data_IF_339278021155
#
_entry.id   IF_339278021155
#
_cell.length_a   1.000
_cell.length_b   1.000
_cell.length_c   1.000
_cell.angle_alpha   90.00
_cell.angle_beta   90.00
_cell.angle_gamma   90.00
#
_symmetry.space_group_name_H-M   'P 1'
#
loop_
_entity.id
_entity.type
_entity.pdbx_description
1 polymer ?
#
# COMPACT_ATOMS: atom_id res chain seq x y z
N UNK A 1 -0.47 1.66 61.09
CA UNK A 1 -1.42 3.01 61.32
C UNK A 1 -0.12 4.14 61.91
N UNK A 2 0.07 4.91 60.95
CA UNK A 2 0.66 6.26 60.63
C UNK A 2 2.15 6.52 61.20
N UNK A 3 2.66 6.41 60.00
CA UNK A 3 4.56 6.71 60.03
C UNK A 3 4.49 7.84 59.18
N UNK A 4 5.19 8.91 60.19
CA UNK A 4 5.15 10.26 60.46
C UNK A 4 6.73 9.95 59.49
N UNK A 5 7.09 11.13 58.65
CA UNK A 5 8.29 11.48 58.78
C UNK A 5 9.21 12.42 59.76
N UNK A 6 10.55 12.61 59.30
CA UNK A 6 11.06 13.76 60.29
C UNK A 6 12.14 13.72 59.24
N UNK A 7 12.00 15.38 59.32
CA UNK A 7 13.24 16.03 58.15
C UNK A 7 14.98 16.21 59.52
N UNK A 8 16.18 16.26 59.15
CA UNK A 8 17.32 17.05 59.38
C UNK A 8 18.45 16.51 57.98
N UNK A 9 18.51 18.01 57.44
CA UNK A 9 19.05 19.19 57.95
C UNK A 9 20.91 18.70 58.23
N UNK A 10 21.36 19.02 57.32
CA UNK A 10 22.75 20.18 57.46
C UNK A 10 24.27 19.30 56.28
N UNK A 11 24.40 20.88 55.12
CA UNK A 11 25.72 20.83 55.35
C UNK A 11 26.87 20.31 55.10
N UNK A 12 27.84 19.88 53.95
CA UNK A 12 28.17 21.07 53.15
C UNK A 12 29.58 21.01 52.88
N UNK A 13 30.25 20.82 51.51
CA UNK A 13 31.13 21.90 50.99
C UNK A 13 32.62 21.10 50.67
N UNK A 14 33.57 21.47 49.39
CA UNK A 14 34.74 20.77 49.05
C UNK A 14 34.60 19.40 48.22
N UNK A 15 34.93 19.89 46.80
CA UNK A 15 35.70 20.80 46.24
C UNK A 15 36.48 20.27 44.66
N UNK A 16 36.77 20.31 43.74
CA UNK A 16 37.79 20.55 42.72
C UNK A 16 38.07 18.73 42.14
N UNK A 17 37.74 19.32 40.81
CA UNK A 17 38.86 19.31 39.19
C UNK A 17 39.40 17.53 39.47
N UNK A 18 39.33 17.15 37.93
CA UNK A 18 40.09 16.68 37.03
C UNK A 18 40.77 16.08 36.61
N UNK A 19 41.58 14.71 36.76
CA UNK A 19 42.17 14.12 35.68
C UNK A 19 41.70 12.71 35.35
N UNK A 20 41.86 12.50 34.49
CA UNK A 20 42.15 11.07 33.09
C UNK A 20 42.86 10.26 33.90
N UNK A 21 42.43 8.89 33.72
CA UNK A 21 43.54 8.14 33.40
C UNK A 21 42.89 6.56 32.57
N UNK A 22 43.10 6.16 31.83
CA UNK A 22 42.73 4.95 30.60
C UNK A 22 42.42 3.96 31.53
N UNK A 23 41.12 3.43 31.45
CA UNK A 23 40.51 1.83 31.46
C UNK A 23 40.55 0.73 30.44
N UNK A 24 41.28 -0.19 29.73
CA UNK A 24 41.15 -0.73 29.09
C UNK A 24 40.06 -1.44 29.66
N UNK A 25 38.65 -1.64 28.76
CA UNK A 25 37.87 -2.39 28.70
C UNK A 25 38.28 -3.86 28.57
N UNK A 26 38.55 -5.03 28.96
CA UNK A 26 38.21 -6.01 29.28
C UNK A 26 36.54 -6.59 29.11
N UNK A 27 36.50 -7.28 27.39
CA UNK A 27 35.31 -7.99 27.49
C UNK A 27 35.23 -8.56 28.35
N UNK A 28 34.52 -8.57 29.60
CA UNK A 28 33.91 -9.54 30.15
C UNK A 28 32.32 -10.26 29.58
N UNK A 29 32.39 -11.11 28.56
CA UNK A 29 31.30 -11.97 28.42
C UNK A 29 30.31 -12.29 29.53
N UNK A 30 29.26 -11.11 29.69
CA UNK A 30 28.42 -12.20 30.66
C UNK A 30 26.77 -12.53 29.74
N UNK A 31 27.10 -13.97 29.44
CA UNK A 31 26.28 -14.45 28.98
C UNK A 31 24.89 -14.17 29.56
N UNK A 32 24.47 -13.78 29.03
CA UNK A 32 22.76 -13.19 29.35
C UNK A 32 21.82 -13.98 28.39
N UNK A 33 21.81 -14.93 29.03
CA UNK A 33 20.26 -15.59 28.55
C UNK A 33 19.00 -14.92 27.96
N UNK A 34 19.28 -14.56 26.84
CA UNK A 34 18.10 -14.50 25.87
C UNK A 34 16.90 -15.54 26.52
N UNK A 35 16.09 -15.49 27.46
CA UNK A 35 14.87 -16.25 27.26
C UNK A 35 13.92 -15.85 26.03
N UNK A 36 14.23 -16.55 24.88
CA UNK A 36 13.67 -16.69 23.74
C UNK A 36 12.06 -17.52 24.17
N UNK A 37 11.36 -16.41 24.24
CA UNK A 37 9.66 -16.78 24.46
C UNK A 37 9.75 -17.39 23.14
N UNK A 38 9.67 -19.34 23.53
CA UNK A 38 9.11 -19.99 22.83
C UNK A 38 7.93 -19.97 22.56
N UNK A 39 7.79 -19.28 21.20
CA UNK A 39 6.13 -19.41 20.60
C UNK A 39 5.81 -20.77 20.66
N UNK A 40 4.76 -21.09 21.41
CA UNK A 40 3.86 -22.28 20.52
C UNK A 40 4.23 -22.37 19.12
N UNK A 41 4.66 -23.94 19.21
CA UNK A 41 4.09 -24.34 17.66
C UNK A 41 3.30 -24.73 17.09
N UNK A 42 2.91 -23.52 16.07
CA UNK A 42 1.46 -23.57 15.59
C UNK A 42 1.34 -25.81 15.52
N UNK A 43 -0.23 -25.73 15.59
CA UNK A 43 -1.42 -26.87 15.42
C UNK A 43 -0.61 -27.99 14.10
N UNK A 44 -0.23 -29.20 14.29
CA UNK A 44 -0.12 -29.89 12.92
C UNK A 44 -1.47 -30.07 12.07
N UNK A 45 -1.59 -29.10 11.19
CA UNK A 45 -2.72 -29.41 9.88
C UNK A 45 -3.16 -27.92 9.59
N UNK A 46 -2.69 -26.84 9.67
CA UNK A 46 -2.83 -25.41 9.37
C UNK A 46 -2.21 -25.43 7.81
N UNK A 47 -3.47 -25.15 7.19
CA UNK A 47 -3.03 -25.10 5.79
C UNK A 47 -1.99 -23.63 5.45
N UNK A 48 -1.15 -23.45 4.49
CA UNK A 48 -0.57 -22.73 4.52
C UNK A 48 -1.23 -21.30 3.66
N UNK A 49 -1.16 -20.00 4.07
CA UNK A 49 -1.15 -18.96 3.55
C UNK A 49 -0.19 -18.05 2.79
N UNK A 50 -0.46 -18.06 1.34
CA UNK A 50 0.44 -17.04 0.49
C UNK A 50 0.17 -15.74 0.00
N UNK A 51 1.28 -15.27 0.11
CA UNK A 51 1.20 -13.72 0.08
C UNK A 51 2.39 -12.88 -0.38
N UNK A 52 1.60 -12.58 -1.42
CA UNK A 52 2.70 -11.27 -2.09
C UNK A 52 2.65 -9.72 -2.46
N UNK A 53 3.18 -8.74 -2.38
CA UNK A 53 2.97 -7.16 -2.16
C UNK A 53 4.54 -6.95 -3.07
N UNK A 54 3.76 -5.93 -4.35
CA UNK A 54 4.37 -5.27 -4.59
C UNK A 54 4.19 -3.79 -4.95
N UNK A 55 5.19 -2.77 -5.49
CA UNK A 55 4.99 -1.92 -5.97
C UNK A 55 5.74 -1.01 -6.58
N UNK A 56 5.64 0.13 -7.25
CA UNK A 56 6.57 0.70 -8.17
C UNK A 56 7.60 1.78 -7.23
N UNK A 57 7.45 2.53 -6.35
CA UNK A 57 8.27 3.64 -5.22
C UNK A 57 7.13 3.93 -4.05
N UNK A 58 7.82 3.95 -2.98
CA UNK A 58 7.59 4.11 -1.51
C UNK A 58 8.31 5.01 -0.84
N UNK A 59 7.31 6.19 -0.14
CA UNK A 59 8.50 7.30 0.46
C UNK A 59 8.04 7.09 1.81
N UNK A 60 9.28 6.98 2.93
CA UNK A 60 8.94 6.92 4.45
C UNK A 60 9.16 7.91 4.87
N UNK A 61 8.90 8.74 5.78
CA UNK A 61 10.14 10.29 6.48
C UNK A 61 9.83 10.02 7.83
N UNK A 62 11.10 9.40 9.01
CA UNK A 62 10.83 9.61 10.09
C UNK A 62 9.62 8.30 10.79
N UNK A 63 9.80 7.38 9.87
CA UNK A 63 8.73 6.04 10.32
C UNK A 63 7.42 6.62 10.21
N UNK A 64 7.06 7.77 9.60
CA UNK A 64 5.63 8.05 8.85
C UNK A 64 5.94 7.92 7.18
N UNK A 65 5.11 7.13 6.70
CA UNK A 65 4.63 6.42 5.15
C UNK A 65 4.25 8.20 4.47
N UNK A 66 5.01 8.77 4.05
CA UNK A 66 4.35 10.12 3.11
C UNK A 66 4.20 9.83 1.77
N UNK A 67 4.31 8.48 1.21
CA UNK A 67 3.89 7.74 0.30
C UNK A 67 4.25 6.45 0.26
N UNK A 68 2.96 5.76 0.05
CA UNK A 68 2.90 3.96 -0.60
C UNK A 68 3.20 3.41 -1.82
N UNK A 69 3.00 2.26 -1.82
CA UNK A 69 3.03 1.62 -3.04
C UNK A 69 2.80 2.13 -4.11
N UNK A 70 3.24 3.04 -4.99
CA UNK A 70 2.83 3.31 -6.44
C UNK A 70 1.91 2.17 -7.15
N UNK A 71 1.19 2.22 -7.46
CA UNK A 71 0.91 0.66 -8.54
C UNK A 71 1.10 -0.30 -7.73
N UNK A 72 0.41 -0.08 -6.35
CA UNK A 72 0.40 -1.28 -5.28
C UNK A 72 -0.08 -2.91 -6.19
N UNK A 73 0.46 -3.95 -6.05
CA UNK A 73 -0.73 -5.15 -6.29
C UNK A 73 -0.31 -6.07 -5.21
N UNK A 74 -1.11 -6.32 -4.49
CA UNK A 74 -1.00 -7.27 -3.13
C UNK A 74 -2.38 -8.84 -3.69
N UNK A 75 -1.60 -9.43 -3.35
CA UNK A 75 -2.06 -11.10 -2.94
C UNK A 75 -2.26 -11.83 -2.11
N UNK A 76 -3.31 -12.35 -1.34
CA UNK A 76 -3.03 -13.16 -0.20
C UNK A 76 -4.23 -14.41 -0.68
N UNK A 77 -4.11 -15.69 -0.58
CA UNK A 77 -4.65 -17.08 -1.19
C UNK A 77 -4.04 -17.78 -0.47
N UNK A 78 -5.48 -18.80 -0.03
CA UNK A 78 -5.58 -20.41 0.12
C UNK A 78 -4.77 -21.05 -0.72
N UNK A 79 -5.35 -20.82 -1.93
CA UNK A 79 -4.98 -21.50 -3.06
C UNK A 79 -4.22 -21.11 -4.14
N UNK A 80 -3.69 -22.16 -4.70
CA UNK A 80 -3.20 -21.65 -5.70
C UNK A 80 -3.34 -22.36 -7.48
N UNK A 81 -3.40 -22.14 -8.85
CA UNK A 81 -2.67 -20.91 -9.13
C UNK A 81 -3.93 -19.65 -8.50
N UNK A 82 -3.31 -18.20 -8.34
CA UNK A 82 -3.52 -16.88 -9.04
C UNK A 82 -2.74 -15.92 -9.16
N UNK A 83 -3.13 -14.97 -10.09
CA UNK A 83 -2.31 -14.04 -10.23
C UNK A 83 -3.36 -13.08 -10.16
N UNK A 84 -2.44 -11.59 -9.81
CA UNK A 84 -2.94 -10.03 -10.00
C UNK A 84 -1.68 -9.24 -10.39
N UNK A 85 -2.38 -8.15 -11.26
CA UNK A 85 -1.42 -6.84 -11.33
C UNK A 85 -1.85 -5.64 -11.43
N UNK A 86 -0.70 -4.36 -11.51
CA UNK A 86 -1.23 -3.35 -11.50
C UNK A 86 -0.48 -3.03 -12.18
N UNK A 87 -1.08 -1.78 -12.88
CA UNK A 87 -0.12 -1.02 -14.03
C UNK A 87 -0.69 0.50 -13.74
N UNK A 88 0.44 1.46 -13.81
CA UNK A 88 0.16 2.80 -13.74
C UNK A 88 1.37 3.65 -14.47
N UNK A 89 0.76 4.83 -15.30
CA UNK A 89 1.37 5.62 -16.00
C UNK A 89 1.46 7.11 -15.52
N UNK A 90 2.59 7.45 -16.10
CA UNK A 90 3.27 9.39 -15.62
C UNK A 90 3.00 9.11 -13.83
N UNK A 91 3.31 8.59 -12.71
CA UNK A 91 2.91 8.69 -11.76
C UNK A 91 4.79 9.57 -11.15
N UNK A 92 3.89 10.97 -10.44
CA UNK A 92 4.44 11.76 -9.52
C UNK A 92 4.61 11.92 -8.32
N UNK A 93 5.06 11.74 -7.38
CA UNK A 93 5.22 11.38 -6.15
C UNK A 93 6.21 12.41 -5.04
N UNK A 94 5.36 12.95 -4.38
CA UNK A 94 5.34 14.33 -3.44
C UNK A 94 6.17 15.32 -4.56
N UNK A 95 5.48 16.08 -5.21
CA UNK A 95 5.68 17.13 -6.69
C UNK A 95 7.22 16.55 -7.00
N UNK A 96 7.42 15.78 -7.43
CA UNK A 96 8.59 15.52 -8.26
C UNK A 96 9.75 15.02 -7.48
N UNK A 97 9.63 14.80 -6.19
CA UNK A 97 10.62 13.61 -5.44
C UNK A 97 10.90 12.53 -6.46
N UNK A 98 9.84 11.84 -7.08
CA UNK A 98 10.07 10.91 -7.84
C UNK A 98 8.85 10.74 -9.37
N UNK A 99 9.30 11.06 -9.80
CA UNK A 99 8.99 11.18 -11.32
C UNK A 99 9.49 9.16 -12.44
N UNK A 100 8.11 8.41 -12.14
CA UNK A 100 8.09 7.46 -13.16
C UNK A 100 6.97 7.26 -14.67
N UNK A 101 7.72 7.31 -15.44
CA UNK A 101 6.72 6.95 -16.67
C UNK A 101 5.89 5.88 -16.79
N UNK A 102 5.94 4.72 -16.51
CA UNK A 102 5.30 3.90 -16.66
C UNK A 102 5.51 2.71 -15.33
N UNK A 103 4.76 2.35 -14.25
CA UNK A 103 5.25 1.08 -13.24
C UNK A 103 3.81 -0.42 -13.72
N UNK A 104 4.76 -1.29 -13.75
CA UNK A 104 3.78 -2.75 -13.57
C UNK A 104 4.34 -3.11 -12.34
N UNK A 105 3.15 -3.74 -11.55
CA UNK A 105 3.93 -4.65 -10.43
C UNK A 105 2.74 -5.89 -10.59
N UNK A 106 3.04 -7.10 -10.02
CA UNK A 106 2.42 -8.49 -10.31
C UNK A 106 2.65 -9.12 -9.37
N UNK A 107 1.71 -10.05 -9.03
CA UNK A 107 1.89 -10.74 -7.74
C UNK A 107 1.35 -12.34 -7.89
N UNK A 108 1.87 -13.55 -8.03
CA UNK A 108 1.11 -14.89 -8.33
C UNK A 108 1.67 -15.75 -7.54
N UNK A 109 0.42 -17.00 -7.47
CA UNK A 109 1.22 -18.35 -6.99
C UNK A 109 1.19 -19.60 -8.25
N UNK A 110 1.73 -20.13 -7.81
CA UNK A 110 1.77 -21.36 -9.21
C UNK A 110 2.23 -22.81 -8.55
N UNK A 111 1.52 -23.71 -8.58
CA UNK A 111 1.87 -24.95 -8.27
C UNK A 111 3.14 -25.46 -8.52
N UNK A 112 4.14 -26.19 -8.35
CA UNK A 112 5.36 -26.69 -8.59
C UNK A 112 5.24 -28.06 -8.14
N UNK A 113 6.06 -29.29 -8.68
CA UNK A 113 5.83 -30.59 -8.33
C UNK A 113 6.39 -30.18 -6.75
N UNK A 114 6.02 -30.74 -6.06
CA UNK A 114 6.09 -31.01 -4.74
C UNK A 114 5.68 -29.58 -3.94
N UNK A 115 5.05 -28.87 -4.40
CA UNK A 115 4.18 -27.58 -3.73
C UNK A 115 4.26 -26.48 -4.51
N UNK A 116 4.65 -25.61 -3.62
CA UNK A 116 3.84 -24.01 -4.31
C UNK A 116 5.05 -22.90 -4.00
N UNK A 117 4.54 -22.47 -5.32
CA UNK A 117 5.50 -21.24 -5.71
C UNK A 117 4.68 -19.59 -5.58
N UNK A 118 5.55 -18.78 -4.81
CA UNK A 118 5.27 -17.20 -4.50
C UNK A 118 5.99 -16.61 -5.06
N UNK A 119 5.28 -15.66 -6.32
CA UNK A 119 6.40 -14.72 -6.63
C UNK A 119 5.50 -12.78 -6.44
N UNK A 120 6.00 -12.34 -6.65
CA UNK A 120 6.61 -10.45 -6.67
C UNK A 120 7.05 -10.20 -7.34
N UNK A 121 6.83 -9.49 -8.23
CA UNK A 121 7.36 -8.60 -9.76
C UNK A 121 6.96 -7.16 -9.30
N UNK A 122 7.68 -6.44 -9.60
CA UNK A 122 7.61 -4.51 -10.40
C UNK A 122 8.72 -4.22 -10.93
N UNK A 123 7.97 -3.90 -11.74
CA UNK A 123 8.60 -2.83 -12.59
C UNK A 123 8.66 -1.70 -13.06
N UNK A 124 9.39 -0.67 -13.18
CA UNK A 124 9.04 0.95 -13.20
C UNK A 124 10.15 1.07 -14.74
N UNK A 125 9.72 2.01 -15.43
CA UNK A 125 10.66 2.34 -16.74
C UNK A 125 10.62 4.21 -16.67
N UNK A 126 11.54 4.99 -17.24
CA UNK A 126 11.44 6.23 -17.09
C UNK A 126 11.82 6.99 -15.76
N UNK A 127 12.74 6.58 -15.32
CA UNK A 127 12.69 6.74 -13.70
C UNK A 127 13.14 8.38 -13.45
N UNK A 128 12.93 9.39 -12.99
CA UNK A 128 13.97 10.81 -12.51
C UNK A 128 13.74 10.88 -11.33
N UNK A 129 14.40 10.76 -9.89
CA UNK A 129 14.46 10.91 -8.96
C UNK A 129 15.09 12.32 -8.57
N UNK A 130 14.39 12.86 -7.50
CA UNK A 130 15.35 14.02 -6.82
C UNK A 130 15.93 15.09 -7.57
N UNK A 131 15.05 15.44 -8.60
CA UNK A 131 15.63 15.85 -9.73
C UNK A 131 16.92 15.79 -10.73
N UNK A 132 16.12 14.05 -10.83
CA UNK A 132 17.40 13.39 -11.88
C UNK A 132 18.64 13.21 -11.65
N UNK A 133 18.92 13.17 -10.41
CA UNK A 133 20.61 12.94 -9.31
C UNK A 133 20.13 11.56 -9.57
N UNK A 134 19.64 10.57 -9.74
CA UNK A 134 19.19 9.14 -9.88
C UNK A 134 18.20 9.42 -10.96
N UNK A 135 18.87 8.53 -11.91
CA UNK A 135 18.18 8.15 -13.53
C UNK A 135 18.12 6.49 -13.81
N UNK A 136 16.58 5.99 -14.64
CA UNK A 136 16.95 5.10 -14.57
C UNK A 136 16.26 4.70 -16.12
N UNK A 137 16.35 3.89 -17.35
CA UNK A 137 15.62 3.29 -18.24
C UNK A 137 14.37 2.83 -17.77
N UNK A 138 14.87 1.42 -16.96
CA UNK A 138 14.11 0.43 -16.38
C UNK A 138 14.79 -0.06 -15.17
N UNK A 139 14.16 -0.71 -13.93
CA UNK A 139 14.61 -1.27 -13.15
C UNK A 139 13.24 -2.78 -13.31
N UNK A 140 13.88 -3.54 -12.81
CA UNK A 140 12.52 -5.34 -12.52
C UNK A 140 13.22 -6.06 -11.02
N UNK A 141 12.55 -6.16 -10.27
CA UNK A 141 12.90 -6.43 -9.22
C UNK A 141 12.13 -7.61 -9.22
N UNK A 142 12.14 -8.82 -8.44
CA UNK A 142 11.46 -10.07 -8.70
C UNK A 142 11.61 -10.42 -7.23
N UNK A 143 10.45 -10.99 -6.02
CA UNK A 143 11.02 -11.78 -4.73
C UNK A 143 10.19 -13.27 -5.36
N UNK A 144 10.66 -14.31 -4.93
CA UNK A 144 9.80 -15.81 -4.69
C UNK A 144 10.16 -16.43 -3.41
N UNK A 145 8.84 -16.93 -2.99
CA UNK A 145 9.08 -17.78 -1.63
C UNK A 145 8.61 -18.60 -2.13
N UNK A 146 9.65 -20.16 -1.93
CA UNK A 146 9.27 -21.86 -3.01
C UNK A 146 8.72 -22.58 -1.19
N UNK A 147 7.62 -23.15 -1.43
CA UNK A 147 7.62 -24.52 -0.47
C UNK A 147 7.66 -26.00 -1.89
N UNK A 148 8.60 -26.46 -1.42
CA UNK A 148 8.45 -27.82 -2.18
C UNK A 148 8.51 -29.44 -1.27
N UNK A 149 7.81 -30.30 -0.87
CA UNK A 149 8.49 -31.54 -0.48
C UNK A 149 8.58 -31.01 1.41
N UNK A 150 7.96 -30.16 2.20
CA UNK A 150 7.93 -29.51 2.96
C UNK A 150 9.40 -28.71 3.43
N UNK A 151 10.18 -28.50 2.50
CA UNK A 151 11.48 -27.67 2.35
C UNK A 151 11.18 -25.99 1.47
N UNK A 152 11.75 -25.14 2.61
CA UNK A 152 11.32 -23.85 2.15
C UNK A 152 12.65 -23.43 1.41
N UNK A 153 12.31 -22.38 0.67
CA UNK A 153 13.44 -21.75 -0.34
C UNK A 153 13.04 -20.54 -0.81
N UNK A 154 13.83 -19.39 -1.01
CA UNK A 154 13.77 -18.03 -0.99
C UNK A 154 14.80 -17.68 -2.26
N UNK A 155 13.96 -16.64 -3.41
CA UNK A 155 15.35 -15.95 -4.10
C UNK A 155 14.70 -14.16 -4.60
N UNK A 156 15.36 -13.56 -4.25
CA UNK A 156 15.31 -12.02 -4.58
C UNK A 156 16.64 -11.54 -5.59
N UNK A 157 16.13 -10.83 -6.66
CA UNK A 157 16.61 -10.75 -7.81
C UNK A 157 16.35 -8.88 -8.22
N UNK A 158 17.43 -8.67 -9.06
CA UNK A 158 17.07 -6.83 -9.62
C UNK A 158 17.63 -6.56 -11.10
N UNK A 159 17.20 -6.71 -12.14
CA UNK A 159 18.11 -6.41 -13.45
C UNK A 159 17.50 -5.17 -13.63
N UNK A 160 18.78 -3.81 -13.83
CA UNK A 160 18.73 -2.52 -14.13
C UNK A 160 19.02 -2.57 -15.61
N UNK A 161 18.42 -0.92 -16.21
CA UNK A 161 18.78 -0.61 -17.69
C UNK A 161 18.68 0.72 -17.31
N UNK A 162 20.30 1.16 -17.67
CA UNK A 162 20.49 2.30 -17.83
C UNK A 162 20.22 3.20 -16.79
N UNK A 163 20.41 2.61 -15.56
CA UNK A 163 20.73 3.28 -14.46
C UNK A 163 22.25 4.11 -13.57
N UNK A 164 21.41 5.28 -13.30
CA UNK A 164 22.69 6.33 -12.94
C UNK A 164 22.28 7.08 -11.54
N UNK A 165 23.39 7.18 -11.11
CA UNK A 165 23.56 7.44 -9.80
C UNK A 165 24.48 8.36 -9.82
N UNK A 166 23.77 9.75 -9.46
CA UNK A 166 25.28 10.89 -9.26
C UNK A 166 25.67 11.00 -11.13
N UNK A 167 27.10 10.83 -11.01
CA UNK A 167 27.95 10.66 -11.86
C UNK A 167 28.10 8.94 -12.34
N UNK A 168 28.03 7.77 -11.36
CA UNK A 168 28.30 6.59 -11.40
C UNK A 168 27.22 5.58 -12.26
N UNK A 169 27.65 4.95 -13.18
CA UNK A 169 26.57 4.15 -14.24
C UNK A 169 26.61 2.51 -13.54
N UNK A 170 25.20 2.46 -12.99
CA UNK A 170 25.07 1.31 -12.80
C UNK A 170 25.18 -0.41 -13.82
N UNK A 171 25.78 -1.10 -13.54
CA UNK A 171 25.47 -2.18 -14.46
C UNK A 171 24.39 -3.01 -14.46
N UNK A 172 24.43 -4.24 -15.74
CA UNK A 172 22.74 -4.57 -15.50
C UNK A 172 22.56 -5.60 -14.33
N UNK A 173 23.54 -6.12 -14.49
CA UNK A 173 23.71 -7.01 -13.30
C UNK A 173 24.37 -6.63 -12.06
N UNK A 174 23.89 -6.16 -10.57
CA UNK A 174 24.61 -5.82 -9.74
C UNK A 174 24.54 -6.69 -8.12
N UNK A 175 25.28 -7.09 -7.76
CA UNK A 175 25.50 -8.16 -6.67
C UNK A 175 24.12 -7.83 -5.62
N UNK A 176 23.88 -8.57 -5.26
CA UNK A 176 23.24 -8.28 -3.81
C UNK A 176 23.73 -7.16 -2.90
N UNK A 177 22.57 -6.31 -2.33
CA UNK A 177 23.07 -5.28 -1.27
C UNK A 177 24.43 -4.35 -1.63
N UNK A 178 24.19 -4.25 -2.92
CA UNK A 178 25.14 -3.28 -3.22
C UNK A 178 25.30 -1.82 -2.96
N UNK A 179 26.50 -1.18 -1.49
CA UNK A 179 26.21 -0.21 -1.36
C UNK A 179 26.32 1.81 -2.05
N UNK A 180 26.50 1.98 -2.23
CA UNK A 180 26.85 3.48 -3.14
C UNK A 180 26.20 4.86 -2.30
N UNK A 181 27.27 5.08 -1.94
CA UNK A 181 27.07 6.47 -1.07
C UNK A 181 27.62 7.91 -1.78
N UNK A 182 26.55 8.96 -2.07
CA UNK A 182 26.91 10.51 -2.87
C UNK A 182 27.26 10.89 -1.64
N UNK A 183 28.06 11.71 -0.82
CA UNK A 183 28.99 12.25 0.39
C UNK A 183 28.06 13.29 0.47
N UNK A 184 27.59 13.76 1.57
CA UNK A 184 26.77 14.52 2.11
C UNK A 184 25.13 14.34 1.80
N UNK A 185 24.80 13.52 0.41
CA UNK A 185 23.40 13.65 0.07
C UNK A 185 22.76 12.56 -0.03
N UNK A 186 22.89 11.22 -0.08
CA UNK A 186 22.21 10.36 0.24
C UNK A 186 22.84 8.68 0.00
N UNK A 187 22.46 7.84 0.58
CA UNK A 187 23.31 6.74 0.60
C UNK A 187 22.20 5.85 -0.23
N UNK A 188 22.92 4.45 -0.84
CA UNK A 188 21.93 3.43 -2.16
C UNK A 188 22.49 2.39 -1.82
N UNK A 189 21.06 1.06 -1.71
CA UNK A 189 21.65 -0.20 -1.55
C UNK A 189 21.18 -0.53 -2.72
N UNK A 190 21.84 -0.37 -3.78
CA UNK A 190 21.30 -1.40 -5.18
C UNK A 190 21.11 -2.75 -4.93
N UNK A 191 19.90 -3.49 -5.43
CA UNK A 191 19.65 -4.93 -5.47
C UNK A 191 19.40 -5.28 -3.80
N UNK A 192 18.73 -4.75 -3.06
CA UNK A 192 18.81 -4.73 -1.85
C UNK A 192 17.59 -6.28 -1.16
N UNK A 193 18.37 -7.18 -1.27
CA UNK A 193 17.55 -8.30 -0.85
C UNK A 193 17.79 -8.88 0.65
N UNK A 194 16.26 -8.51 1.22
CA UNK A 194 16.75 -9.57 2.42
C UNK A 194 15.03 -10.64 2.86
N UNK A 195 15.07 -11.45 3.68
CA UNK A 195 14.28 -12.19 3.80
C UNK A 195 14.88 -13.04 5.46
N UNK A 196 13.84 -13.90 5.44
CA UNK A 196 13.86 -15.34 6.76
C UNK A 196 13.43 -16.34 6.60
N UNK A 197 13.60 -17.40 7.33
CA UNK A 197 13.11 -18.53 7.36
C UNK A 197 12.62 -18.31 8.99
N UNK A 198 11.22 -18.84 9.48
CA UNK A 198 10.56 -18.88 10.83
C UNK A 198 10.29 -17.28 11.16
N UNK A 199 9.77 -17.46 12.21
CA UNK A 199 9.48 -15.88 12.65
C UNK A 199 7.67 -15.99 12.76
N UNK A 200 7.40 -14.90 12.06
CA UNK A 200 6.34 -14.32 11.86
C UNK A 200 5.96 -14.89 10.65
N UNK A 201 6.12 -15.57 9.29
CA UNK A 201 6.30 -16.71 8.57
C UNK A 201 7.23 -18.14 8.38
N UNK A 202 6.33 -19.09 7.66
CA UNK A 202 7.32 -20.00 7.07
C UNK A 202 8.70 -19.42 6.36
N UNK A 203 8.27 -18.98 5.58
CA UNK A 203 9.29 -18.12 4.79
C UNK A 203 8.97 -16.57 3.92
N UNK A 204 9.73 -15.81 4.37
CA UNK A 204 9.75 -14.21 3.73
C UNK A 204 10.97 -14.09 2.87
N UNK A 205 10.53 -13.81 1.53
CA UNK A 205 11.93 -13.10 0.50
C UNK A 205 11.33 -11.45 0.48
N UNK A 206 12.23 -10.50 0.18
CA UNK A 206 11.97 -9.24 0.12
C UNK A 206 13.09 -9.00 -0.99
N UNK A 207 12.52 -8.35 -1.78
CA UNK A 207 13.78 -7.81 -2.86
C UNK A 207 13.54 -6.43 -3.38
N UNK A 208 14.65 -5.20 -3.27
CA UNK A 208 14.10 -3.69 -4.18
C UNK A 208 15.26 -3.46 -4.51
N UNK A 209 14.89 -2.76 -6.07
CA UNK A 209 15.30 -2.75 -6.69
C UNK A 209 16.79 -1.11 -6.37
N UNK A 210 16.19 -0.50 -5.77
CA UNK A 210 17.04 0.42 -4.89
C UNK A 210 16.26 1.04 -3.81
N UNK A 211 16.99 1.09 -3.07
CA UNK A 211 16.91 1.73 -1.49
C UNK A 211 17.45 2.69 -1.21
N UNK A 212 17.16 3.87 -0.98
CA UNK A 212 17.70 4.81 -1.08
C UNK A 212 17.23 5.58 0.22
N UNK A 213 18.45 6.41 1.17
CA UNK A 213 18.39 7.20 2.56
C UNK A 213 18.81 8.73 2.28
N UNK A 214 18.25 9.50 2.65
CA UNK A 214 18.82 10.59 2.39
C UNK A 214 19.41 10.94 3.67
N UNK A 215 20.68 11.83 3.40
CA UNK A 215 21.94 11.67 4.59
C UNK A 215 21.37 13.34 4.70
N UNK A 216 21.47 14.26 4.46
CA UNK A 216 20.70 15.85 4.61
C UNK A 216 19.14 15.84 4.00
N UNK A 217 18.50 16.88 4.37
CA UNK A 217 17.12 17.19 3.75
C UNK A 217 17.47 17.49 2.14
N UNK A 218 16.40 17.35 1.73
CA UNK A 218 16.59 16.79 0.06
C UNK A 218 15.09 17.63 -0.45
N UNK A 219 14.63 18.15 -1.51
CA UNK A 219 13.61 17.66 -2.33
C UNK A 219 12.21 18.04 -1.18
N UNK A 220 12.30 18.85 -0.20
CA UNK A 220 11.38 18.81 0.89
C UNK A 220 10.67 17.72 2.12
N UNK A 221 12.01 16.50 2.11
CA UNK A 221 12.36 15.93 2.61
C UNK A 221 12.69 15.89 3.73
N UNK A 222 13.38 15.25 4.97
CA UNK A 222 14.10 15.42 6.30
C UNK A 222 15.54 14.32 5.61
N UNK A 223 16.40 14.47 6.82
CA UNK A 223 17.35 13.38 6.47
C UNK A 223 16.74 12.73 6.97
N UNK A 224 17.37 11.42 6.64
CA UNK A 224 16.82 9.91 7.06
C UNK A 224 15.43 9.46 6.59
N UNK A 225 14.79 10.40 5.39
CA UNK A 225 13.90 9.63 4.74
C UNK A 225 14.13 8.64 3.52
N UNK A 226 13.55 7.78 3.99
CA UNK A 226 13.65 6.31 2.52
C UNK A 226 12.66 6.41 1.67
N UNK A 227 13.68 6.14 0.20
CA UNK A 227 13.16 5.98 -1.01
C UNK A 227 12.88 4.58 -1.63
N UNK A 228 12.09 4.02 -2.01
CA UNK A 228 12.09 2.33 -2.21
C UNK A 228 11.89 2.58 -3.90
N UNK A 229 12.08 1.42 -4.32
CA UNK A 229 12.28 1.78 -6.06
C UNK A 229 12.07 0.08 -6.10
N UNK A 230 10.57 -0.50 -6.88
CA UNK A 230 10.28 -1.58 -7.23
C UNK A 230 10.41 -2.80 -5.82
N UNK A 231 9.94 -2.07 -4.64
CA UNK A 231 9.40 -2.86 -3.56
C UNK A 231 8.84 -4.14 -3.92
N UNK A 232 9.49 -5.56 -3.69
CA UNK A 232 8.50 -7.05 -3.62
C UNK A 232 8.67 -7.64 -2.47
N UNK A 233 7.83 -8.11 -2.13
CA UNK A 233 7.70 -9.02 -1.03
C UNK A 233 6.64 -10.53 -1.47
N UNK A 234 7.39 -11.52 -1.39
CA UNK A 234 6.83 -12.77 -1.38
C UNK A 234 7.47 -13.56 -0.01
N UNK A 235 6.04 -14.14 0.59
CA UNK A 235 5.94 -14.93 2.44
C UNK A 235 4.76 -15.99 2.21
N UNK A 236 5.18 -17.16 2.77
CA UNK A 236 4.10 -18.45 3.17
C UNK A 236 4.45 -18.33 4.22
N UNK A 237 2.85 -17.89 4.95
CA UNK A 237 2.75 -17.54 6.26
C UNK A 237 1.90 -19.14 6.89
N UNK A 238 2.26 -19.92 8.53
CA UNK A 238 1.07 -20.55 8.66
C UNK A 238 0.19 -19.27 9.67
N UNK A 239 -1.21 -19.51 8.94
CA UNK A 239 -2.53 -18.87 9.80
C UNK A 239 -2.57 -18.86 11.46
N UNK A 240 -2.47 -17.53 11.93
CA UNK A 240 -2.93 -17.75 12.91
C UNK A 240 -4.20 -17.63 12.90
N UNK A 241 -5.74 -18.68 14.06
CA UNK A 241 -6.72 -18.50 13.85
C UNK A 241 -7.16 -17.12 14.34
N UNK A 242 -8.00 -17.37 13.45
CA UNK A 242 -8.48 -15.70 13.37
C UNK A 242 -10.02 -15.83 14.55
N UNK A 243 -9.65 -15.58 15.83
CA UNK A 243 -10.97 -15.12 16.83
C UNK A 243 -12.02 -14.29 16.35
N UNK A 244 -13.29 -15.06 15.74
CA UNK A 244 -14.36 -13.98 15.47
C UNK A 244 -14.36 -14.29 14.02
N UNK A 245 -15.22 -13.11 13.28
CA UNK A 245 -15.59 -12.82 12.06
C UNK A 245 -14.73 -12.12 11.57
N UNK A 246 -13.74 -12.77 10.02
CA UNK A 246 -12.89 -11.93 9.64
C UNK A 246 -13.39 -10.36 8.62
N UNK A 247 -12.46 -9.68 8.88
CA UNK A 247 -12.66 -8.26 8.29
C UNK A 247 -11.87 -8.36 6.73
N UNK A 248 -12.92 -7.78 5.82
CA UNK A 248 -12.25 -7.81 4.82
C UNK A 248 -12.28 -5.97 3.93
N UNK A 249 -11.82 -5.99 3.08
CA UNK A 249 -11.90 -4.42 2.78
C UNK A 249 -11.04 -3.75 1.32
N UNK A 250 -11.49 -2.85 0.96
CA UNK A 250 -10.70 -1.98 -0.13
C UNK A 250 -11.24 -0.82 -0.30
N UNK A 251 -9.75 0.08 0.04
CA UNK A 251 -10.13 1.68 -1.10
C UNK A 251 -9.56 1.90 -2.26
N UNK A 252 -9.74 2.47 -3.22
CA UNK A 252 -9.11 3.18 -4.08
C UNK A 252 -9.51 4.30 -4.48
N UNK A 253 -8.55 5.61 -4.87
CA UNK A 253 -9.22 6.60 -5.30
C UNK A 253 -9.34 6.74 -6.66
N UNK A 254 -8.79 5.96 -7.82
CA UNK A 254 -9.79 6.30 -9.20
C UNK A 254 -9.16 4.43 -9.93
N UNK A 255 -10.27 4.38 -10.68
CA UNK A 255 -9.88 3.40 -11.77
C UNK A 255 -10.82 3.88 -12.88
N UNK A 256 -10.30 3.60 -14.41
CA UNK A 256 -10.88 3.96 -15.57
C UNK A 256 -11.01 2.78 -16.23
N UNK A 257 -12.12 1.89 -16.74
CA UNK A 257 -12.37 0.78 -17.89
C UNK A 257 -12.81 1.94 -19.30
N UNK A 258 -12.41 0.72 -20.35
CA UNK A 258 -12.85 1.17 -21.49
C UNK A 258 -13.43 0.18 -22.16
N UNK A 259 -14.82 -0.15 -22.07
CA UNK A 259 -16.12 -0.87 -22.48
C UNK A 259 -15.96 -1.49 -24.30
N UNK A 260 -15.48 -1.75 -25.02
CA UNK A 260 -15.92 -1.75 -26.75
C UNK A 260 -16.90 -3.18 -26.82
N UNK A 261 -18.00 -2.77 -27.14
CA UNK A 261 -18.89 -3.66 -26.91
C UNK A 261 -18.75 -4.96 -25.87
N UNK A 262 -19.31 -5.82 -26.00
CA UNK A 262 -18.76 -7.14 -25.32
C UNK A 262 -17.29 -8.19 -25.48
N UNK A 263 -16.99 -7.78 -26.50
CA UNK A 263 -15.40 -8.01 -26.56
C UNK A 263 -14.44 -7.72 -25.96
N UNK A 264 -14.73 -6.24 -25.73
CA UNK A 264 -13.13 -6.22 -25.07
C UNK A 264 -13.60 -4.91 -23.99
N UNK A 265 -13.04 -5.21 -23.14
CA UNK A 265 -12.99 -4.77 -21.60
C UNK A 265 -11.43 -4.24 -21.30
N UNK A 266 -11.23 -3.22 -21.05
CA UNK A 266 -9.68 -2.73 -20.49
C UNK A 266 -9.99 -1.96 -19.59
N UNK A 267 -9.43 -2.73 -17.96
CA UNK A 267 -9.53 -1.35 -17.34
C UNK A 267 -8.31 -1.33 -16.43
N UNK A 268 -8.13 -0.03 -16.19
CA UNK A 268 -6.67 0.91 -15.35
C UNK A 268 -6.78 -0.13 -14.29
N UNK A 269 -5.62 -0.47 -13.49
CA UNK A 269 -5.58 -0.96 -12.11
C UNK A 269 -6.25 0.86 -11.59
N UNK A 270 -6.30 0.30 -10.21
CA UNK A 270 -7.14 1.02 -9.27
C UNK A 270 -5.98 1.77 -8.67
N UNK A 271 -6.11 3.35 -8.67
CA UNK A 271 -4.69 3.88 -7.85
C UNK A 271 -4.89 4.16 -6.52
N UNK A 272 -3.76 4.50 -5.56
CA UNK A 272 -3.27 4.32 -4.11
C UNK A 272 -4.33 3.75 -3.13
N UNK A 273 -4.26 2.43 -4.05
CA UNK A 273 -4.97 0.94 -3.56
C UNK A 273 -4.24 0.69 -2.25
N UNK A 274 -5.66 0.07 -1.35
CA UNK A 274 -5.52 -0.47 0.18
C UNK A 274 -6.27 -1.54 0.01
N UNK A 275 -5.81 -2.14 1.02
CA UNK A 275 -6.67 -3.93 1.01
C UNK A 275 -6.62 -4.15 2.74
N UNK A 276 -7.56 -4.29 2.97
CA UNK A 276 -7.65 -4.99 4.49
C UNK A 276 -7.56 -6.48 4.56
N UNK A 277 -6.36 -6.54 5.50
CA UNK A 277 -6.25 -8.08 5.66
C UNK A 277 -7.24 -8.78 6.31
N UNK A 278 -7.56 -10.01 6.31
CA UNK A 278 -8.70 -10.80 6.80
C UNK A 278 -8.17 -10.73 8.41
N UNK A 279 -7.37 -10.77 8.87
CA UNK A 279 -7.71 -10.80 11.05
C UNK A 279 -7.59 -9.33 11.28
N UNK A 280 -7.57 -8.12 9.97
CA UNK A 280 -7.96 -6.70 10.31
C UNK A 280 -6.24 -6.01 10.42
N UNK A 281 -6.44 -4.90 11.13
CA UNK A 281 -5.24 -4.69 10.72
C UNK A 281 -5.01 -4.36 12.41
N UNK A 282 -5.47 -4.94 13.49
CA UNK A 282 -5.13 -4.08 15.01
C UNK A 282 -5.46 -2.99 15.36
N UNK A 283 -5.98 -1.99 14.57
CA UNK A 283 -6.59 -0.92 14.83
C UNK A 283 -5.45 0.21 14.99
N UNK A 284 -4.76 -0.48 13.58
CA UNK A 284 -3.58 0.16 13.02
C UNK A 284 -3.94 0.63 11.80
N UNK A 285 -4.23 1.96 11.80
CA UNK A 285 -4.62 2.26 9.88
C UNK A 285 -3.28 2.11 8.93
N UNK A 286 -4.00 1.29 8.59
CA UNK A 286 -3.10 1.09 6.74
C UNK A 286 -3.26 2.25 5.90
N UNK A 287 -2.33 3.40 5.13
CA UNK A 287 -2.58 4.08 4.56
C UNK A 287 -2.48 3.99 3.27
N UNK A 288 -2.71 4.41 1.93
CA UNK A 288 -2.02 4.58 0.29
C UNK A 288 -2.38 5.82 -0.02
N UNK A 289 -1.19 6.37 -0.26
CA UNK A 289 -1.40 7.92 -0.76
C UNK A 289 -0.13 8.05 -2.16
N UNK A 290 -0.89 8.75 -3.04
CA UNK A 290 -0.51 9.35 -4.39
C UNK A 290 -0.84 11.34 -4.28
N UNK A 291 0.40 11.54 -4.87
CA UNK A 291 0.19 13.14 -4.66
C UNK A 291 -0.61 13.58 -6.03
N UNK A 292 -0.58 12.81 -7.25
CA UNK A 292 -1.22 13.45 -8.36
C UNK A 292 -0.99 11.78 -9.33
N UNK A 293 -2.65 11.83 -10.10
CA UNK A 293 -2.97 11.09 -11.56
C UNK A 293 -3.24 11.91 -12.55
N UNK A 294 -2.56 11.44 -13.70
CA UNK A 294 -3.09 12.17 -14.59
C UNK A 294 -3.23 11.50 -16.04
N UNK A 295 -4.44 11.03 -16.14
CA UNK A 295 -4.44 10.61 -17.86
C UNK A 295 -4.98 11.46 -18.78
N UNK A 296 -4.29 11.82 -19.31
CA UNK A 296 -4.58 12.97 -20.46
C UNK A 296 -6.31 13.13 -21.05
N UNK A 297 -6.88 14.01 -20.90
CA UNK A 297 -8.11 14.36 -21.56
C UNK A 297 -9.33 13.63 -20.22
N UNK A 298 -8.73 12.65 -19.60
CA UNK A 298 -9.70 11.61 -19.10
C UNK A 298 -9.91 11.89 -17.47
N UNK A 299 -8.75 12.04 -16.77
CA UNK A 299 -8.92 11.72 -15.34
C UNK A 299 -7.32 12.61 -14.88
N UNK A 300 -7.30 13.55 -14.15
CA UNK A 300 -6.85 14.64 -13.38
C UNK A 300 -7.01 14.91 -12.05
N UNK A 301 -6.86 13.82 -10.87
CA UNK A 301 -6.66 13.66 -9.59
C UNK A 301 -5.46 14.38 -8.73
N UNK A 302 -5.61 14.82 -7.78
CA UNK A 302 -4.32 15.26 -6.96
C UNK A 302 -4.83 14.92 -5.36
N UNK A 303 -3.26 14.25 -4.95
CA UNK A 303 -4.05 14.14 -2.93
C UNK A 303 -4.81 13.47 -2.96
N UNK A 304 -4.56 11.75 -3.40
CA UNK A 304 -4.93 10.51 -3.15
C UNK A 304 -4.84 10.20 -2.18
N UNK A 305 -5.35 9.71 -1.32
CA UNK A 305 -5.33 9.10 0.03
C UNK A 305 -6.40 7.90 0.65
N UNK A 306 -6.06 7.28 0.58
CA UNK A 306 -6.90 6.05 1.08
C UNK A 306 -6.38 4.96 2.37
N UNK A 307 -7.62 4.68 3.25
CA UNK A 307 -7.05 4.21 4.41
C UNK A 307 -8.17 2.76 4.76
N UNK A 308 -7.35 2.00 5.47
CA UNK A 308 -7.90 0.36 6.07
C UNK A 308 -7.38 0.83 7.29
N UNK A 309 -8.95 0.28 8.34
CA UNK A 309 -8.76 -0.11 9.24
C UNK A 309 -9.71 -0.74 10.29
N UNK A 310 -9.60 -1.94 10.68
CA UNK A 310 -9.99 -3.03 11.52
C UNK A 310 -9.73 -3.21 12.50
N UNK A 311 -10.17 -4.11 13.72
CA UNK A 311 -9.88 -4.89 14.16
C UNK A 311 -10.86 -5.71 14.38
N UNK A 312 -10.70 -6.68 15.06
CA UNK A 312 -11.12 -8.31 14.94
C UNK A 312 -10.93 -9.11 16.16
N UNK A 313 -11.49 -9.27 17.00
CA UNK A 313 -11.71 -10.53 18.09
C UNK A 313 -13.10 -11.26 18.15
N UNK A 314 -12.58 -12.14 18.54
CA UNK A 314 -13.80 -13.25 19.06
C UNK A 314 -15.35 -13.01 19.18
N UNK A 315 -15.59 -11.67 19.32
CA UNK A 315 -17.20 -11.48 19.57
C UNK A 315 -17.37 -9.91 18.63
N UNK A 316 -16.09 -9.50 18.23
CA UNK A 316 -16.16 -8.27 17.49
C UNK A 316 -15.58 -8.12 16.44
N UNK A 317 -16.12 -7.87 15.19
CA UNK A 317 -15.50 -7.04 14.16
C UNK A 317 -15.55 -5.90 13.56
N UNK A 318 -14.99 -4.74 13.71
CA UNK A 318 -15.17 -3.64 13.17
C UNK A 318 -14.18 -3.31 12.17
N UNK A 319 -14.87 -2.36 11.31
CA UNK A 319 -13.79 -2.68 9.67
C UNK A 319 -14.10 -1.06 9.16
N UNK A 320 -13.50 -0.32 9.07
CA UNK A 320 -13.68 0.86 7.96
C UNK A 320 -12.70 0.92 6.73
N UNK A 321 -13.56 1.33 5.45
CA UNK A 321 -12.44 2.19 4.47
C UNK A 321 -12.58 3.29 4.01
N UNK A 322 -11.76 3.97 3.70
CA UNK A 322 -12.19 5.37 3.14
C UNK A 322 -10.77 5.59 2.26
N UNK A 323 -11.74 6.39 0.98
CA UNK A 323 -11.12 6.83 -0.21
C UNK A 323 -11.12 8.36 -0.16
N UNK A 324 -10.40 9.08 0.10
CA UNK A 324 -9.85 10.85 0.19
C UNK A 324 -9.33 11.14 -1.13
N UNK A 325 -9.71 12.08 -1.78
CA UNK A 325 -9.05 13.10 -3.30
C UNK A 325 -9.49 14.50 -3.17
N UNK A 326 -8.21 15.00 -3.24
CA UNK A 326 -8.15 16.40 -3.53
C UNK A 326 -8.19 16.70 -4.96
N UNK A 327 -9.20 18.05 -5.35
CA UNK A 327 -9.19 18.39 -6.53
C UNK A 327 -9.27 17.15 -7.88
N UNK A 328 -10.22 16.99 -8.41
CA UNK A 328 -10.49 16.09 -9.52
C UNK A 328 -10.98 16.91 -10.87
N UNK A 329 -10.85 16.68 -11.89
CA UNK A 329 -11.27 16.93 -12.86
C UNK A 329 -11.14 15.77 -13.92
N UNK A 330 -12.93 15.54 -14.62
CA UNK A 330 -12.50 14.22 -15.12
C UNK A 330 -13.10 15.22 -16.60
N UNK A 331 -12.76 14.47 -18.31
CA UNK A 331 -13.16 14.29 -19.43
C UNK A 331 -12.95 15.97 -19.62
N UNK A 332 -11.81 16.66 -19.50
CA UNK A 332 -11.50 17.96 -19.62
C UNK A 332 -12.04 18.87 -18.91
N UNK A 333 -12.46 18.80 -17.68
CA UNK A 333 -13.64 19.93 -17.13
C UNK A 333 -15.24 19.42 -17.32
N UNK A 334 -15.66 18.52 -17.88
CA UNK A 334 -17.07 18.11 -18.07
C UNK A 334 -17.47 17.73 -16.41
N UNK A 335 -16.48 17.35 -15.55
CA UNK A 335 -17.17 16.91 -14.25
C UNK A 335 -15.69 17.59 -13.61
N UNK A 336 -16.16 18.25 -12.80
CA UNK A 336 -15.32 18.77 -11.77
C UNK A 336 -15.32 18.58 -10.26
N UNK A 337 -14.81 18.47 -9.29
CA UNK A 337 -15.29 18.75 -7.84
C UNK A 337 -13.74 19.14 -6.77
N UNK A 338 -13.61 19.85 -6.00
CA UNK A 338 -12.51 20.35 -5.20
C UNK A 338 -12.15 19.26 -3.93
N UNK A 339 -12.99 18.26 -3.01
CA UNK A 339 -12.85 17.17 -2.64
C UNK A 339 -13.82 16.26 -2.67
N UNK A 340 -13.29 14.92 -2.18
CA UNK A 340 -14.19 13.77 -1.70
C UNK A 340 -13.67 12.99 -0.75
N UNK A 341 -14.69 11.98 0.04
CA UNK A 341 -14.51 11.19 0.74
C UNK A 341 -15.76 10.29 0.48
N UNK A 342 -15.21 8.70 0.42
CA UNK A 342 -16.14 8.00 0.34
C UNK A 342 -15.23 6.77 1.73
N UNK A 343 -16.42 6.57 2.23
CA UNK A 343 -16.12 5.63 3.07
C UNK A 343 -17.56 4.47 4.05
N UNK A 344 -16.75 3.21 4.08
CA UNK A 344 -17.46 1.91 4.14
C UNK A 344 -16.78 1.82 5.46
N UNK A 345 -18.24 1.34 6.30
CA UNK A 345 -17.96 0.80 7.62
C UNK A 345 -19.22 -0.58 7.64
N UNK A 346 -18.31 -1.51 8.55
CA UNK A 346 -18.93 -2.50 8.74
C UNK A 346 -18.77 -2.98 10.62
N UNK A 347 -20.07 -3.10 11.47
CA UNK A 347 -19.53 -4.11 12.56
C UNK A 347 -20.34 -5.23 12.59
N UNK A 348 -19.76 -6.48 13.08
CA UNK A 348 -20.03 -7.23 13.57
C UNK A 348 -20.06 -7.94 15.09
N UNK A 349 -20.59 -7.93 15.46
CA UNK A 349 -21.25 -8.43 17.21
C UNK A 349 -21.52 -9.24 17.55
N UNK A 350 -20.86 -10.82 17.64
CA UNK A 350 -20.80 -12.02 18.11
C UNK A 350 -22.23 -12.59 16.76
N UNK A 351 -22.97 -13.00 17.19
CA UNK A 351 -24.43 -13.23 16.49
C UNK A 351 -25.06 -12.30 16.07
N UNK A 352 -25.13 -11.17 16.20
CA UNK A 352 -26.01 -9.92 15.96
C UNK A 352 -26.16 -9.63 14.56
N UNK A 353 -26.83 -9.16 13.73
CA UNK A 353 -27.07 -8.55 12.29
C UNK A 353 -25.67 -7.82 12.04
N UNK A 354 -25.05 -7.73 10.67
CA UNK A 354 -24.09 -7.08 10.69
C UNK A 354 -24.43 -5.29 10.13
N UNK A 355 -23.95 -4.70 11.06
CA UNK A 355 -24.39 -2.94 10.80
C UNK A 355 -23.04 -2.72 9.86
N UNK A 356 -23.90 -1.83 8.49
CA UNK A 356 -23.47 -1.18 7.39
C UNK A 356 -23.90 -0.10 7.12
N UNK A 357 -22.54 0.60 6.85
CA UNK A 357 -22.91 1.85 6.59
C UNK A 357 -21.94 2.50 5.31
N UNK A 358 -22.41 3.39 4.57
CA UNK A 358 -21.46 3.52 3.58
C UNK A 358 -21.98 5.36 3.06
N UNK A 359 -21.00 6.13 3.17
CA UNK A 359 -20.88 7.39 2.77
C UNK A 359 -20.20 7.91 1.77
N UNK A 360 -20.47 8.97 0.84
CA UNK A 360 -19.71 10.09 0.21
C UNK A 360 -19.76 11.46 0.39
N UNK A 361 -19.01 12.01 0.70
CA UNK A 361 -18.63 13.31 0.81
C UNK A 361 -18.42 14.11 -0.18
N UNK A 362 -18.95 15.09 -1.29
CA UNK A 362 -18.32 15.50 -2.08
C UNK A 362 -18.27 17.25 -1.76
N UNK A 363 -17.48 17.72 -2.18
CA UNK A 363 -16.95 19.40 -2.05
C UNK A 363 -17.20 19.91 -3.55
N UNK A 364 -17.98 20.74 -3.93
CA UNK A 364 -17.64 21.87 -4.78
C UNK A 364 -17.78 20.89 -6.32
N UNK A 365 -18.67 20.12 -6.42
CA UNK A 365 -19.31 19.32 -7.59
C UNK A 365 -19.64 19.86 -8.65
N UNK A 366 -19.55 20.46 -9.88
CA UNK A 366 -19.90 20.73 -10.74
C UNK A 366 -19.73 19.70 -12.14
N UNK A 367 -20.94 19.30 -12.88
CA UNK A 367 -21.50 18.81 -13.95
C UNK A 367 -22.08 19.67 -15.24
N UNK A 368 -21.21 19.59 -16.21
CA UNK A 368 -21.65 19.73 -17.35
C UNK A 368 -21.71 22.01 -17.38
N UNK A 369 -20.50 22.57 -16.24
CA UNK A 369 -20.56 23.88 -15.72
C UNK A 369 -22.05 24.17 -14.47
N UNK A 370 -23.01 22.86 -14.39
CA UNK A 370 -23.32 22.93 -13.38
C UNK A 370 -23.22 22.59 -11.85
N UNK A 371 -23.38 23.42 -11.11
CA UNK A 371 -22.88 23.40 -9.68
C UNK A 371 -24.01 22.32 -8.85
N UNK A 372 -23.94 20.98 -8.61
CA UNK A 372 -24.02 19.93 -7.63
C UNK A 372 -24.14 20.45 -6.19
N UNK A 373 -25.64 20.16 -5.17
CA UNK A 373 -26.10 20.29 -3.98
C UNK A 373 -25.06 19.36 -3.00
N UNK A 374 -24.26 20.02 -1.93
CA UNK A 374 -23.53 19.05 -0.76
C UNK A 374 -25.07 17.96 -0.41
N UNK A 375 -24.55 16.95 -0.41
CA UNK A 375 -25.68 16.04 0.28
C UNK A 375 -26.64 15.93 -0.38
N UNK A 376 -26.37 14.84 -1.88
CA UNK A 376 -27.15 14.35 -2.70
C UNK A 376 -27.92 13.27 -1.92
N UNK A 377 -28.78 12.71 -2.24
CA UNK A 377 -29.44 11.29 -1.77
C UNK A 377 -28.30 9.97 -1.98
N UNK A 378 -28.55 8.86 -1.49
CA UNK A 378 -27.75 7.81 -2.17
C UNK A 378 -27.91 7.15 -3.93
N UNK A 379 -27.25 7.04 -4.63
CA UNK A 379 -27.35 6.31 -6.03
C UNK A 379 -28.23 7.58 -6.69
N UNK A 380 -27.84 8.99 -6.52
CA UNK A 380 -28.44 9.79 -7.41
C UNK A 380 -27.82 10.05 -8.97
N UNK A 381 -28.72 9.91 -9.81
CA UNK A 381 -28.08 9.77 -11.17
C UNK A 381 -28.24 10.91 -11.95
N UNK A 382 -27.13 11.87 -13.05
CA UNK A 382 -27.33 12.51 -13.33
C UNK A 382 -27.15 12.49 -14.80
N UNK A 383 -28.13 12.02 -15.64
CA UNK A 383 -27.17 12.36 -17.22
C UNK A 383 -26.78 14.05 -17.82
N UNK A 384 -25.85 13.56 -18.83
CA UNK A 384 -25.41 14.52 -19.58
C UNK A 384 -25.59 14.16 -21.10
N UNK A 385 -26.49 14.59 -21.46
CA UNK A 385 -26.78 14.21 -22.79
C UNK A 385 -26.28 14.16 -23.73
N UNK A 386 -26.16 12.91 -24.44
CA UNK A 386 -25.11 12.85 -25.31
C UNK A 386 -23.98 12.00 -25.23
N UNK A 387 -23.26 12.45 -23.69
CA UNK A 387 -22.13 12.10 -23.35
C UNK A 387 -22.10 10.86 -22.25
N UNK A 388 -22.06 11.09 -20.78
CA UNK A 388 -22.39 10.50 -19.80
C UNK A 388 -23.49 10.65 -18.61
N UNK A 389 -23.71 9.36 -18.11
CA UNK A 389 -24.32 9.31 -16.86
C UNK A 389 -23.38 8.70 -15.70
N UNK A 390 -23.97 9.69 -14.80
CA UNK A 390 -23.11 10.16 -13.15
C UNK A 390 -23.93 9.64 -12.22
N UNK A 391 -23.56 8.60 -11.68
CA UNK A 391 -23.93 8.48 -10.32
C UNK A 391 -23.32 8.75 -8.88
N UNK A 392 -23.79 9.34 -8.03
CA UNK A 392 -23.30 10.26 -7.54
C UNK A 392 -23.69 9.59 -6.13
N UNK A 393 -22.70 9.48 -5.15
CA UNK A 393 -22.90 8.26 -4.19
C UNK A 393 -23.55 7.27 -3.99
N UNK A 394 -22.94 6.38 -5.24
CA UNK A 394 -23.36 5.07 -5.62
C UNK A 394 -23.17 4.33 -4.39
N UNK A 395 -24.26 3.29 -3.62
CA UNK A 395 -23.98 2.22 -2.10
C UNK A 395 -24.80 1.30 -2.95
N UNK A 396 -23.66 0.23 -2.27
CA UNK A 396 -24.39 -1.18 -2.68
C UNK A 396 -24.06 -1.84 -2.00
N UNK A 397 -24.98 -2.92 -1.52
CA UNK A 397 -25.03 -4.15 -0.63
C UNK A 397 -24.21 -4.89 -1.35
N UNK A 398 -23.20 -5.95 -0.66
CA UNK A 398 -22.40 -6.73 -1.28
C UNK A 398 -23.45 -7.99 -1.53
N UNK A 399 -23.33 -8.65 -2.45
CA UNK A 399 -23.78 -10.10 -2.69
C UNK A 399 -23.00 -11.22 -1.59
N UNK A 400 -24.05 -12.06 -2.04
CA UNK A 400 -23.62 -13.59 -0.90
C UNK A 400 -22.37 -14.02 -1.45
N UNK A 401 -21.22 -14.56 -1.02
CA UNK A 401 -20.80 -14.82 0.56
C UNK A 401 -20.69 -13.91 1.32
N UNK A 402 -20.38 -12.30 0.63
CA UNK A 402 -20.13 -11.23 1.47
C UNK A 402 -21.42 -10.77 2.49
N UNK A 403 -21.05 -10.03 3.90
CA UNK A 403 -21.89 -9.30 4.32
C UNK A 403 -21.28 -8.10 4.54
N UNK A 404 -21.83 -6.74 3.96
CA UNK A 404 -20.86 -6.03 3.43
C UNK A 404 -21.90 -4.65 2.81
N UNK A 405 -21.11 -3.47 2.45
CA UNK A 405 -21.53 -2.22 1.98
C UNK A 405 -20.18 -1.87 0.47
N UNK A 406 -20.45 -1.40 -0.40
CA UNK A 406 -19.45 -0.62 -1.02
C UNK A 406 -20.00 0.48 -1.24
N UNK A 407 -19.49 1.69 -1.77
CA UNK A 407 -19.75 3.15 -1.80
C UNK A 407 -18.89 3.43 -2.94
N UNK A 408 -19.50 4.17 -3.93
CA UNK A 408 -18.06 4.98 -5.16
C UNK A 408 -19.05 7.05 -4.88
N UNK A 409 -18.06 7.35 -4.57
CA UNK A 409 -18.11 8.70 -4.31
C UNK A 409 -19.01 9.27 -5.80
N UNK A 410 -18.44 8.74 -7.40
CA UNK A 410 -18.53 9.26 -8.36
C UNK A 410 -19.02 7.55 -9.20
N UNK A 411 -19.41 7.30 -10.08
CA UNK A 411 -19.64 6.04 -11.06
C UNK A 411 -19.91 6.78 -12.29
N UNK A 412 -19.21 7.62 -13.39
CA UNK A 412 -19.11 7.72 -14.48
C UNK A 412 -19.01 6.75 -15.74
N UNK A 413 -20.35 6.70 -16.50
CA UNK A 413 -20.58 6.14 -17.58
C UNK A 413 -20.80 6.60 -19.11
N UNK A 414 -20.15 6.06 -20.03
CA UNK A 414 -20.48 6.45 -21.50
C UNK A 414 -22.07 5.90 -21.74
N UNK A 415 -22.82 7.49 -22.00
CA UNK A 415 -23.98 7.01 -22.61
C UNK A 415 -24.10 6.29 -23.84
N UNK A 416 -24.79 5.61 -24.39
CA UNK A 416 -25.06 4.76 -25.96
C UNK A 416 -24.91 6.24 -26.87
N UNK A 417 -24.48 6.11 -27.81
CA UNK A 417 -23.57 7.21 -28.47
C UNK A 417 -22.85 8.46 -28.40
N UNK A 418 -22.30 8.20 -27.44
CA UNK A 418 -21.35 8.84 -27.30
C UNK A 418 -20.29 9.21 -27.72
N UNK A 419 -19.42 10.50 -27.84
CA UNK A 419 -18.27 10.74 -29.03
C UNK A 419 -16.76 9.18 -29.19
N UNK A 420 -16.33 9.18 -29.84
CA UNK A 420 -15.65 7.81 -30.19
C UNK A 420 -14.32 8.22 -28.99
N UNK A 421 -14.15 9.15 -28.48
CA UNK A 421 -12.77 9.81 -27.76
C UNK A 421 -13.48 9.43 -25.68
N UNK A 422 -15.07 9.36 -25.85
CA UNK A 422 -15.06 8.72 -24.79
C UNK A 422 -16.00 7.67 -24.67
N UNK A 423 -16.16 7.03 -25.96
CA UNK A 423 -17.47 6.18 -25.81
C UNK A 423 -17.08 4.87 -25.04
N UNK A 424 -17.56 3.95 -24.14
CA UNK A 424 -17.34 2.90 -23.27
C UNK A 424 -16.80 2.99 -22.30
N UNK A 425 -16.83 4.82 -21.53
CA UNK A 425 -15.90 4.63 -20.86
C UNK A 425 -16.56 4.55 -19.76
N UNK A 426 -15.60 3.81 -18.66
CA UNK A 426 -16.50 3.62 -17.26
C UNK A 426 -15.32 4.57 -16.04
N UNK A 427 -15.44 5.19 -15.11
CA UNK A 427 -14.70 5.55 -13.91
C UNK A 427 -15.12 6.10 -13.01
N UNK A 428 -14.54 5.39 -12.17
CA UNK A 428 -14.82 5.12 -10.93
C UNK A 428 -13.98 6.79 -9.92
N UNK A 429 -14.55 6.94 -9.05
CA UNK A 429 -13.89 7.80 -8.29
C UNK A 429 -13.96 8.07 -6.55
N UNK A 430 -12.99 7.59 -5.90
CA UNK A 430 -13.45 7.23 -4.91
C UNK A 430 -14.15 6.37 -4.21
N UNK A 431 -13.65 4.82 -4.08
CA UNK A 431 -14.09 4.11 -3.78
C UNK A 431 -13.73 3.30 -2.80
N UNK A 432 -14.67 2.65 -1.80
CA UNK A 432 -14.43 1.89 -0.68
C UNK A 432 -15.51 0.35 -0.27
N UNK A 433 -15.10 -0.54 0.11
CA UNK A 433 -15.63 -1.45 0.78
C UNK A 433 -15.42 -1.98 1.70
N UNK A 434 -16.21 -2.49 2.33
CA UNK A 434 -15.96 -3.40 3.90
C UNK A 434 -16.73 -4.26 3.74
N UNK A 435 -16.61 -5.70 4.28
CA UNK A 435 -17.39 -6.83 4.53
C UNK A 435 -16.69 -7.62 5.55
N UNK A 436 -17.62 -8.85 6.36
CA UNK A 436 -17.52 -9.58 6.79
C UNK A 436 -17.75 -11.19 6.00
N UNK A 437 -17.65 -12.28 6.48
CA UNK A 437 -18.49 -13.47 5.92
C UNK A 437 -20.03 -13.41 6.30
N UNK A 438 -20.49 -13.73 5.31
CA UNK A 438 -21.75 -14.35 5.80
C UNK A 438 -21.78 -15.48 6.75
N UNK A 439 -21.96 -16.16 8.19
CA UNK A 439 -22.22 -17.29 8.79
C UNK A 439 -23.13 -17.74 7.71
N UNK A 440 -23.35 -18.72 6.96
CA UNK A 440 -24.63 -19.75 6.05
C UNK A 440 -26.21 -20.11 7.22
#
# INVERSE_FOLDING_TARGET
>A
MSLTLPRALRRGILGVVTALLAALVTVVDIGGLTTSVAHAAAPAGTEPVYHAVSGGTRINVAGVVKSDLTAASSLRVETAPRAVENKTANVDVLNGVAHVEAIQSRNSTRKVLGGIEVSSYARIAGVSLLNGLIKADAIETTATATIRNGEVSRTGKTRFVGVKIGNQKIPFNVPKNTGITIPGVLSVVVNDVRGQVGGDALIKSQATGLRIVLLKPQAGLSAGASIELTPTMARILIPEPIEGSPAFGYAYSTQVGVHVGDALNIRSAPTAVVICPAGGTNGVELDNSTAKVLLPGVVKANVLSNTANATVTSDLTDATMSARIGAVNLLNGLITLNAVTAEAHVVKSGTDPTVKEATAKIVGLTIAGKSIPIGVEPNTTIEVPGLVKVIINEQTDLPFPYDGIAVRALHIQALPGAPKDIAGIDIEVGVAGAWVLRTP
#
